data_IF_188862207295
#
_entry.id   IF_188862207295
#
_cell.length_a   1.000
_cell.length_b   1.000
_cell.length_c   1.000
_cell.angle_alpha   90.00
_cell.angle_beta   90.00
_cell.angle_gamma   90.00
#
_symmetry.space_group_name_H-M   'P 1'
#
loop_
_entity.id
_entity.type
_entity.pdbx_description
1 polymer ?
#
# COMPACT_ATOMS: atom_id res chain seq x y z
N UNK A 1 -11.74 42.88 -47.72
CA UNK A 1 -12.01 44.24 -48.26
C UNK A 1 -12.42 44.63 -47.38
N UNK A 2 -12.03 46.27 -47.08
CA UNK A 2 -11.62 47.06 -46.11
C UNK A 2 -12.91 48.50 -46.77
N UNK A 3 -14.08 48.48 -45.79
CA UNK A 3 -14.58 49.54 -45.91
C UNK A 3 -14.46 51.02 -45.26
N UNK A 4 -14.13 51.90 -46.18
CA UNK A 4 -12.87 53.16 -46.25
C UNK A 4 -14.40 54.04 -45.19
N UNK A 5 -14.29 54.50 -43.97
CA UNK A 5 -14.89 54.84 -42.93
C UNK A 5 -15.96 54.41 -41.96
N UNK A 6 -15.93 52.91 -42.10
CA UNK A 6 -16.64 52.02 -41.13
C UNK A 6 -15.90 51.61 -39.90
N UNK A 7 -16.71 52.01 -38.53
CA UNK A 7 -16.00 51.52 -37.73
C UNK A 7 -16.33 50.20 -37.23
N UNK A 8 -15.60 49.83 -37.22
CA UNK A 8 -15.72 47.94 -37.04
C UNK A 8 -16.46 47.17 -35.96
N UNK A 9 -17.03 47.03 -35.40
CA UNK A 9 -17.31 46.23 -34.32
C UNK A 9 -16.57 44.44 -33.69
N UNK A 10 -15.56 44.70 -33.40
CA UNK A 10 -14.78 43.59 -33.25
C UNK A 10 -15.42 42.95 -32.23
N UNK A 11 -14.42 41.89 -32.00
CA UNK A 11 -14.76 40.62 -30.47
C UNK A 11 -14.55 41.50 -29.06
N UNK A 12 -13.15 42.70 -29.21
CA UNK A 12 -12.64 43.22 -28.17
C UNK A 12 -14.03 44.54 -27.91
N UNK A 13 -14.96 44.79 -29.16
CA UNK A 13 -15.76 45.99 -28.70
C UNK A 13 -16.95 45.30 -27.83
N UNK A 14 -17.60 44.41 -27.85
CA UNK A 14 -18.38 43.36 -27.44
C UNK A 14 -18.15 41.80 -26.63
N UNK A 15 -16.97 42.33 -26.28
CA UNK A 15 -16.44 40.95 -25.25
C UNK A 15 -17.21 40.24 -24.16
N UNK A 16 -18.47 40.82 -23.60
CA UNK A 16 -19.16 40.49 -22.71
C UNK A 16 -20.20 39.83 -23.66
N UNK A 17 -20.65 39.73 -25.18
CA UNK A 17 -20.95 38.17 -25.72
C UNK A 17 -20.05 37.50 -26.24
N UNK A 18 -19.17 37.54 -26.18
CA UNK A 18 -18.15 36.30 -26.52
C UNK A 18 -18.36 35.37 -25.02
N UNK A 19 -18.77 34.44 -25.44
CA UNK A 19 -18.71 33.36 -24.04
C UNK A 19 -17.16 32.65 -24.28
N UNK A 20 -17.00 32.23 -23.29
CA UNK A 20 -15.60 31.25 -23.24
C UNK A 20 -16.35 30.01 -23.06
N UNK A 21 -15.26 29.07 -24.34
CA UNK A 21 -15.98 28.41 -24.89
C UNK A 21 -15.17 27.15 -23.25
N UNK A 22 -15.95 26.61 -22.66
CA UNK A 22 -15.67 25.63 -21.76
C UNK A 22 -15.60 23.92 -22.46
N UNK A 23 -14.61 23.48 -21.78
CA UNK A 23 -14.69 21.69 -22.32
C UNK A 23 -15.76 20.71 -21.79
N UNK A 24 -16.35 20.40 -22.25
CA UNK A 24 -17.35 19.67 -21.64
C UNK A 24 -16.72 18.59 -21.31
N UNK A 25 -15.97 17.64 -21.64
CA UNK A 25 -15.12 16.86 -20.88
C UNK A 25 -14.72 17.24 -19.69
N UNK A 26 -14.64 16.67 -18.56
CA UNK A 26 -14.45 16.57 -16.75
C UNK A 26 -13.02 15.51 -17.38
N UNK A 27 -12.17 16.04 -17.70
CA UNK A 27 -10.31 15.58 -17.25
C UNK A 27 -9.94 15.17 -15.80
N UNK A 28 -9.88 13.59 -15.93
CA UNK A 28 -9.90 13.51 -14.34
C UNK A 28 -8.20 13.40 -14.17
N UNK A 29 -7.78 14.47 -13.13
CA UNK A 29 -6.13 14.01 -13.45
C UNK A 29 -5.76 12.63 -12.85
N UNK A 30 -4.53 12.09 -13.25
CA UNK A 30 -4.05 11.10 -13.40
C UNK A 30 -3.71 11.03 -11.77
N UNK A 31 -4.25 9.76 -11.28
CA UNK A 31 -4.34 9.71 -9.74
C UNK A 31 -3.12 8.26 -9.51
N UNK A 32 -2.83 8.25 -7.87
CA UNK A 32 -2.03 6.91 -7.56
C UNK A 32 -3.46 6.10 -7.31
N UNK A 33 -2.71 4.29 -7.90
CA UNK A 33 -3.69 3.55 -7.63
C UNK A 33 -3.22 3.33 -6.53
N UNK A 34 -4.37 3.03 -5.40
CA UNK A 34 -4.35 2.51 -3.81
C UNK A 34 -3.92 1.12 -3.93
N UNK A 35 -2.71 0.92 -3.21
CA UNK A 35 -2.35 -0.70 -3.45
C UNK A 35 -2.25 -1.25 -2.03
N UNK A 36 -2.07 -0.63 -0.84
CA UNK A 36 -2.07 -0.76 0.59
C UNK A 36 -3.13 -1.59 0.85
N UNK A 37 -4.16 -1.64 0.63
CA UNK A 37 -5.45 -2.59 0.85
C UNK A 37 -4.99 -3.81 0.35
N UNK A 38 -4.73 -4.45 -0.47
CA UNK A 38 -4.45 -5.41 -1.12
C UNK A 38 -3.36 -6.45 0.12
N UNK A 39 -2.87 -5.99 0.50
CA UNK A 39 -1.99 -6.41 1.80
C UNK A 39 -2.60 -6.81 3.18
N UNK A 40 -4.08 -6.22 3.36
CA UNK A 40 -4.48 -6.77 4.11
C UNK A 40 -5.52 -7.48 4.20
N UNK A 41 -5.48 -8.86 5.33
CA UNK A 41 -6.68 -9.72 5.21
C UNK A 41 -8.16 -9.46 5.92
N UNK A 42 -8.96 -9.80 4.46
CA UNK A 42 -10.31 -9.37 5.22
C UNK A 42 -11.06 -10.13 5.95
N UNK A 43 -11.44 -9.70 6.75
CA UNK A 43 -12.37 -10.84 7.67
C UNK A 43 -13.67 -10.63 7.80
N UNK A 44 -14.47 -10.85 7.49
CA UNK A 44 -15.94 -10.60 7.90
C UNK A 44 -16.50 -10.49 9.16
N UNK A 45 -17.15 -9.84 9.14
CA UNK A 45 -17.76 -9.66 10.59
C UNK A 45 -19.18 -10.11 10.44
N UNK A 46 -19.92 -10.89 11.49
CA UNK A 46 -20.76 -10.88 11.64
C UNK A 46 -21.74 -10.02 12.02
N UNK A 47 -22.60 -9.62 11.43
CA UNK A 47 -24.10 -8.56 11.57
C UNK A 47 -24.22 -9.10 12.75
N UNK A 48 -24.15 -10.16 13.71
CA UNK A 48 -25.17 -10.74 14.84
C UNK A 48 -24.16 -9.97 16.24
N UNK A 49 -23.25 -9.89 15.98
CA UNK A 49 -21.92 -9.31 16.97
C UNK A 49 -21.95 -7.69 17.32
N UNK A 50 -22.85 -8.12 18.74
CA UNK A 50 -22.85 -6.59 19.20
C UNK A 50 -21.59 -5.95 19.64
N UNK A 51 -21.20 -5.06 19.70
CA UNK A 51 -19.84 -4.62 19.89
C UNK A 51 -19.13 -3.50 18.81
N UNK A 52 -17.82 -2.27 19.31
CA UNK A 52 -17.25 -1.75 18.45
C UNK A 52 -15.89 -2.58 18.31
N UNK A 53 -15.67 -3.54 19.43
CA UNK A 53 -14.42 -4.18 19.04
C UNK A 53 -14.47 -5.71 18.71
N UNK A 54 -13.83 -6.37 18.21
CA UNK A 54 -13.70 -7.85 17.57
C UNK A 54 -12.72 -8.38 18.59
N UNK A 55 -11.96 -9.53 18.77
CA UNK A 55 -11.58 -10.14 19.73
C UNK A 55 -11.41 -11.61 18.97
N UNK A 56 -9.95 -11.76 18.71
CA UNK A 56 -9.26 -12.92 18.23
C UNK A 56 -8.60 -13.54 18.93
N UNK A 57 -8.81 -15.06 19.10
CA UNK A 57 -7.94 -15.51 19.93
C UNK A 57 -6.66 -16.74 19.14
N UNK A 58 -5.86 -16.55 19.93
CA UNK A 58 -4.42 -17.20 19.34
C UNK A 58 -3.88 -18.24 20.44
N UNK A 59 -4.44 -19.72 19.88
CA UNK A 59 -3.91 -20.33 21.06
C UNK A 59 -1.86 -20.86 20.36
N UNK A 60 -1.30 -20.71 21.78
CA UNK A 60 0.08 -20.96 21.48
C UNK A 60 0.34 -22.64 21.72
N UNK A 61 1.16 -22.72 21.53
CA UNK A 61 1.69 -24.27 20.71
C UNK A 61 2.23 -25.00 21.92
N UNK A 62 2.13 -25.93 22.31
CA UNK A 62 2.60 -27.22 23.61
C UNK A 62 4.07 -27.00 23.82
N UNK A 63 4.49 -27.00 24.78
CA UNK A 63 5.94 -27.48 24.89
C UNK A 63 6.25 -29.02 24.34
N UNK A 64 7.47 -28.90 23.84
CA UNK A 64 7.65 -30.20 23.15
C UNK A 64 8.18 -31.32 24.13
N UNK A 65 7.38 -32.30 23.86
CA UNK A 65 7.35 -33.23 24.78
C UNK A 65 9.04 -34.59 24.34
N UNK A 66 10.33 -34.07 25.28
CA UNK A 66 11.53 -34.47 25.18
C UNK A 66 12.13 -35.32 26.34
N UNK A 67 10.73 -35.72 27.12
CA UNK A 67 11.15 -36.54 28.35
C UNK A 67 10.95 -37.85 27.86
N UNK A 68 11.53 -39.36 28.09
CA UNK A 68 11.37 -40.88 27.63
C UNK A 68 10.15 -41.14 28.66
N UNK A 69 9.10 -41.50 28.14
CA UNK A 69 8.50 -42.40 28.70
C UNK A 69 9.08 -43.50 30.00
N UNK A 70 8.67 -43.77 30.95
CA UNK A 70 8.77 -44.49 31.91
C UNK A 70 7.71 -46.28 31.65
N UNK A 71 8.04 -47.44 31.66
CA UNK A 71 6.98 -48.40 31.47
C UNK A 71 6.19 -48.59 32.36
N UNK A 72 5.99 -47.97 34.09
CA UNK A 72 5.50 -48.02 35.24
C UNK A 72 4.88 -46.98 35.30
N UNK A 73 4.92 -45.76 34.32
CA UNK A 73 4.55 -44.29 35.01
C UNK A 73 3.52 -44.02 33.83
N UNK A 74 2.73 -43.61 33.97
CA UNK A 74 1.56 -42.90 33.33
C UNK A 74 1.68 -41.59 33.15
N UNK A 75 1.27 -41.40 31.79
CA UNK A 75 1.55 -40.21 31.57
C UNK A 75 0.94 -38.53 32.32
N UNK A 76 1.86 -37.74 32.49
CA UNK A 76 0.86 -36.54 32.94
C UNK A 76 0.29 -35.74 31.85
N UNK A 77 -0.98 -35.44 32.01
CA UNK A 77 -1.86 -34.47 31.19
C UNK A 77 -0.89 -32.92 31.96
N UNK A 78 -0.86 -32.22 30.25
CA UNK A 78 -0.72 -31.03 30.46
C UNK A 78 -2.04 -30.21 29.88
N UNK A 79 -2.32 -28.81 30.74
CA UNK A 79 -3.69 -28.15 30.03
C UNK A 79 -3.11 -26.89 29.19
N UNK A 80 -3.66 -27.37 28.30
CA UNK A 80 -3.76 -25.92 27.51
C UNK A 80 -3.53 -24.46 27.97
N UNK A 81 -2.92 -24.05 27.93
CA UNK A 81 -2.54 -22.49 28.27
C UNK A 81 -3.92 -21.82 28.00
N UNK A 82 -4.04 -20.50 28.86
CA UNK A 82 -5.01 -19.51 28.17
C UNK A 82 -4.96 -18.93 26.53
N UNK A 83 -5.42 -18.82 25.87
CA UNK A 83 -5.40 -18.28 24.41
C UNK A 83 -4.80 -16.73 24.45
N UNK A 84 -3.95 -16.22 24.25
CA UNK A 84 -3.52 -14.81 23.73
C UNK A 84 -4.84 -14.17 23.26
N UNK A 85 -5.27 -12.76 23.34
CA UNK A 85 -6.20 -12.76 22.65
C UNK A 85 -6.24 -10.89 22.16
N UNK A 86 -6.30 -10.83 20.88
CA UNK A 86 -5.91 -9.76 20.30
C UNK A 86 -7.50 -8.97 19.77
N UNK A 87 -7.50 -7.93 20.90
CA UNK A 87 -8.43 -6.69 20.30
C UNK A 87 -8.70 -6.31 19.32
N UNK A 88 -9.19 -5.97 18.43
CA UNK A 88 -9.57 -4.57 17.20
C UNK A 88 -10.56 -4.26 17.28
N UNK A 89 -10.65 -3.02 17.75
CA UNK A 89 -11.59 -1.80 17.67
C UNK A 89 -11.83 -1.55 16.36
N UNK A 90 -13.52 -1.37 16.00
CA UNK A 90 -13.52 -1.05 14.94
C UNK A 90 -14.00 0.76 14.48
N UNK A 91 -13.24 1.42 13.75
CA UNK A 91 -13.44 2.97 13.68
C UNK A 91 -14.03 2.84 11.92
N UNK A 92 -14.89 4.14 11.93
CA UNK A 92 -16.03 4.38 11.18
C UNK A 92 -14.64 5.90 10.50
N UNK A 93 -14.78 5.87 9.29
CA UNK A 93 -13.80 6.62 8.54
C UNK A 93 -14.75 7.49 7.31
N UNK A 94 -15.35 8.51 6.86
CA UNK A 94 -16.21 9.03 5.98
C UNK A 94 -15.70 10.26 5.72
N UNK A 95 -16.26 10.94 4.60
CA UNK A 95 -15.80 12.04 4.29
C UNK A 95 -17.17 13.00 3.38
N UNK A 96 -17.90 13.98 3.50
CA UNK A 96 -18.62 14.11 2.45
C UNK A 96 -18.67 15.49 2.26
N UNK A 97 -19.46 16.01 0.85
CA UNK A 97 -19.03 16.85 0.17
C UNK A 97 -20.86 17.18 -0.35
N UNK A 98 -21.00 18.65 0.06
CA UNK A 98 -22.21 18.92 -0.31
C UNK A 98 -22.45 19.86 -1.34
N UNK A 99 -23.49 20.02 -2.07
CA UNK A 99 -23.46 21.02 -3.41
C UNK A 99 -25.10 21.77 -2.61
N UNK A 100 -24.57 23.04 -3.27
CA UNK A 100 -26.06 24.09 -3.43
C UNK A 100 -26.89 24.16 -4.71
N UNK A 101 -28.35 23.91 -4.51
CA UNK A 101 -29.34 23.65 -5.55
C UNK A 101 -28.76 24.72 -6.96
N UNK A 102 -28.43 25.61 -6.45
CA UNK A 102 -27.82 26.70 -7.21
C UNK A 102 -26.59 26.80 -7.91
N UNK A 103 -25.54 26.08 -7.32
CA UNK A 103 -24.43 25.43 -7.98
C UNK A 103 -24.91 24.46 -9.61
N UNK A 104 -25.45 23.48 -8.93
CA UNK A 104 -25.87 22.45 -10.05
C UNK A 104 -27.30 22.86 -10.71
N UNK A 105 -27.65 24.18 -10.64
CA UNK A 105 -28.89 24.71 -11.83
C UNK A 105 -27.73 25.74 -12.56
N UNK A 106 -27.01 26.58 -12.08
CA UNK A 106 -25.75 27.76 -12.73
C UNK A 106 -24.75 26.81 -13.91
N UNK A 107 -24.43 25.50 -13.15
CA UNK A 107 -23.21 24.70 -13.28
C UNK A 107 -23.22 24.67 -14.76
N UNK A 108 -22.42 24.81 -15.57
CA UNK A 108 -22.20 24.35 -17.45
C UNK A 108 -21.83 22.75 -17.49
N UNK A 109 -20.91 22.02 -16.65
CA UNK A 109 -20.79 20.77 -16.02
C UNK A 109 -21.54 20.08 -15.36
N UNK A 110 -21.71 18.99 -15.50
CA UNK A 110 -22.68 17.91 -14.40
C UNK A 110 -21.41 17.52 -13.23
N UNK A 111 -21.69 18.79 -11.97
CA UNK A 111 -20.80 18.17 -10.94
C UNK A 111 -21.18 17.22 -10.09
N UNK A 112 -22.36 17.10 -10.28
CA UNK A 112 -22.91 15.48 -9.12
C UNK A 112 -22.12 14.88 -9.65
N UNK A 113 -21.57 14.32 -10.88
CA UNK A 113 -21.02 12.94 -11.02
C UNK A 113 -19.41 12.92 -11.23
N UNK A 114 -18.95 14.56 -11.33
CA UNK A 114 -17.91 14.90 -10.94
C UNK A 114 -17.17 13.84 -9.66
N UNK A 115 -18.25 15.00 -8.50
CA UNK A 115 -18.13 14.95 -7.21
C UNK A 115 -17.78 13.68 -6.70
N UNK A 116 -19.13 12.59 -7.34
CA UNK A 116 -19.13 10.66 -7.00
C UNK A 116 -17.62 10.22 -7.36
N UNK A 117 -17.44 10.38 -8.64
CA UNK A 117 -15.63 9.99 -8.91
C UNK A 117 -14.78 10.18 -7.94
N UNK A 118 -15.12 12.00 -7.39
CA UNK A 118 -13.54 12.25 -6.41
C UNK A 118 -13.85 11.49 -4.97
N UNK A 119 -15.33 11.54 -4.61
CA UNK A 119 -15.71 11.08 -3.66
C UNK A 119 -15.04 9.41 -3.58
N UNK A 120 -15.64 9.04 -4.52
CA UNK A 120 -15.47 7.51 -4.83
C UNK A 120 -13.82 7.28 -4.55
N UNK A 121 -12.95 7.69 -5.08
CA UNK A 121 -11.37 7.97 -5.41
C UNK A 121 -11.09 8.16 -3.46
N UNK A 122 -11.60 9.19 -3.07
CA UNK A 122 -11.07 9.59 -1.60
C UNK A 122 -11.23 8.68 -0.71
N UNK A 123 -12.42 7.37 -0.84
CA UNK A 123 -12.57 7.06 0.35
C UNK A 123 -11.82 5.34 0.04
N UNK A 124 -11.54 5.05 -1.62
CA UNK A 124 -10.31 3.74 -1.99
C UNK A 124 -8.65 4.98 -1.23
N UNK A 125 -8.65 5.93 -1.24
CA UNK A 125 -7.45 6.66 -0.96
C UNK A 125 -7.49 6.68 0.70
N UNK A 126 -8.36 7.12 1.41
CA UNK A 126 -8.65 7.12 2.70
C UNK A 126 -8.05 5.50 3.47
N UNK A 127 -8.80 4.71 2.44
CA UNK A 127 -8.46 3.34 3.37
C UNK A 127 -7.26 3.01 3.25
N UNK A 128 -6.43 3.42 1.68
CA UNK A 128 -5.07 2.80 1.58
C UNK A 128 -4.46 3.50 2.67
N UNK A 129 -4.26 4.83 2.77
CA UNK A 129 -3.41 5.58 4.02
C UNK A 129 -3.58 4.87 5.35
N UNK A 130 -4.81 4.50 5.73
CA UNK A 130 -5.42 3.89 7.00
C UNK A 130 -4.37 2.57 7.26
N UNK A 131 -4.59 1.77 6.01
CA UNK A 131 -3.87 0.47 6.13
C UNK A 131 -2.25 0.82 6.42
N UNK A 132 -1.63 1.63 5.42
CA UNK A 132 -0.25 2.18 5.14
C UNK A 132 0.63 2.93 6.57
N UNK A 133 -0.62 3.63 7.83
CA UNK A 133 0.37 4.13 8.72
C UNK A 133 -0.13 2.74 9.72
N UNK A 134 -0.84 2.08 9.76
CA UNK A 134 -0.66 0.87 10.80
C UNK A 134 0.57 0.24 10.19
N UNK A 135 0.62 -0.68 9.17
CA UNK A 135 2.17 -1.32 8.62
C UNK A 135 3.31 0.16 9.17
N UNK A 136 3.22 1.54 9.02
CA UNK A 136 4.87 2.21 9.16
C UNK A 136 4.88 2.63 10.73
N UNK A 137 3.66 2.29 11.53
CA UNK A 137 3.21 2.61 13.12
C UNK A 137 3.76 0.79 13.61
N UNK A 138 4.08 0.15 12.81
CA UNK A 138 4.73 -0.86 13.26
C UNK A 138 5.80 -0.98 14.69
N UNK A 139 6.05 -1.81 15.31
CA UNK A 139 7.04 -1.73 16.36
C UNK A 139 8.42 -2.00 15.66
N UNK A 140 9.59 -1.02 16.64
CA UNK A 140 10.79 -0.83 16.00
C UNK A 140 11.57 -2.17 15.51
N UNK A 141 10.92 -3.20 16.11
CA UNK A 141 11.66 -4.70 16.00
C UNK A 141 11.04 -5.20 14.22
N UNK A 142 10.31 -4.94 13.68
CA UNK A 142 9.84 -4.92 12.20
C UNK A 142 10.64 -4.17 11.15
N UNK A 143 10.87 -3.28 11.59
CA UNK A 143 11.60 -2.20 10.62
C UNK A 143 13.06 -2.23 10.63
N UNK A 144 13.45 -2.90 9.25
CA UNK A 144 14.42 -2.70 8.62
C UNK A 144 15.20 -2.06 8.07
N UNK A 145 15.84 -0.74 8.33
CA UNK A 145 16.35 0.18 7.81
C UNK A 145 17.48 0.14 6.61
N UNK A 146 16.79 0.59 5.32
CA UNK A 146 17.92 0.27 4.44
C UNK A 146 19.75 0.81 4.66
N UNK A 147 20.45 0.05 4.11
CA UNK A 147 22.03 0.53 4.31
C UNK A 147 22.38 -0.27 5.53
N UNK A 148 23.87 -0.31 5.44
CA UNK A 148 24.07 -1.53 6.40
C UNK A 148 24.57 -0.93 8.11
N UNK A 149 24.55 0.11 8.36
CA UNK A 149 24.81 0.90 9.56
C UNK A 149 23.44 1.27 9.97
N UNK A 150 22.41 1.52 9.30
CA UNK A 150 21.75 2.16 9.89
C UNK A 150 20.59 1.66 10.91
N UNK A 151 20.53 2.10 12.06
CA UNK A 151 19.62 1.60 13.48
C UNK A 151 18.21 2.39 13.33
N UNK A 152 18.22 3.35 12.65
CA UNK A 152 17.02 4.20 12.55
C UNK A 152 16.89 5.63 11.91
N UNK A 153 15.15 5.86 11.49
CA UNK A 153 15.16 6.79 9.95
C UNK A 153 16.25 7.52 10.20
N UNK A 154 16.97 8.47 11.65
CA UNK A 154 17.16 9.57 11.59
C UNK A 154 18.69 9.11 11.03
N UNK A 155 19.15 7.85 11.15
CA UNK A 155 20.64 7.49 10.57
C UNK A 155 20.92 6.95 9.38
N UNK A 156 19.44 7.10 8.56
CA UNK A 156 19.72 7.12 7.22
C UNK A 156 19.59 8.15 6.34
N UNK A 157 21.38 7.89 5.77
CA UNK A 157 21.98 8.84 4.63
C UNK A 157 21.26 9.16 3.25
N UNK A 158 21.44 10.11 2.66
CA UNK A 158 21.24 10.42 1.31
C UNK A 158 21.66 9.32 0.23
N UNK A 159 22.58 8.41 0.68
CA UNK A 159 23.13 7.37 -0.36
C UNK A 159 22.86 6.16 0.28
N UNK A 160 21.79 6.24 1.25
CA UNK A 160 21.40 4.65 1.80
C UNK A 160 19.98 4.06 0.29
N UNK A 161 20.48 3.91 -0.08
CA UNK A 161 19.78 3.36 -1.60
C UNK A 161 18.83 1.69 -0.97
N UNK A 162 18.25 1.30 -1.69
CA UNK A 162 17.70 -0.24 -1.15
C UNK A 162 18.38 -1.15 -2.31
N UNK A 163 18.82 -2.23 -1.59
CA UNK A 163 19.44 -3.24 -2.10
C UNK A 163 18.91 -4.49 -2.09
N UNK A 164 19.58 -5.76 -2.81
CA UNK A 164 19.72 -7.08 -2.57
C UNK A 164 19.43 -7.57 -1.23
N UNK A 165 20.59 -7.05 -0.49
CA UNK A 165 20.72 -7.40 0.87
C UNK A 165 19.31 -6.86 1.96
N UNK A 166 18.95 -5.75 1.91
CA UNK A 166 18.17 -5.52 2.51
C UNK A 166 16.87 -6.20 2.25
N UNK A 167 16.72 -6.46 1.29
CA UNK A 167 15.28 -7.45 0.73
C UNK A 167 15.62 -9.45 1.77
N UNK A 168 16.94 -9.57 1.64
CA UNK A 168 17.40 -10.86 2.02
C UNK A 168 17.15 -10.79 3.51
N UNK A 169 17.42 -9.89 4.01
CA UNK A 169 17.80 -9.59 5.71
C UNK A 169 16.33 -9.46 6.33
N UNK A 170 15.39 -8.95 5.29
CA UNK A 170 13.22 -8.96 5.78
C UNK A 170 13.02 -10.45 5.69
N UNK A 171 13.23 -10.63 4.19
CA UNK A 171 12.92 -12.28 4.68
C UNK A 171 13.52 -13.55 5.23
N UNK A 172 14.82 -13.30 5.60
CA UNK A 172 15.40 -13.88 6.85
C UNK A 172 14.66 -13.72 8.04
N UNK A 173 14.55 -12.37 8.27
CA UNK A 173 13.64 -12.00 9.72
C UNK A 173 12.41 -12.28 10.13
N UNK A 174 11.50 -12.86 8.73
CA UNK A 174 10.11 -13.19 8.34
C UNK A 174 10.34 -14.73 9.13
N UNK A 175 11.24 -15.47 8.00
CA UNK A 175 11.24 -16.89 8.16
C UNK A 175 11.98 -17.13 9.90
N UNK A 176 12.63 -16.78 10.28
CA UNK A 176 13.25 -16.39 11.81
C UNK A 176 12.09 -16.58 12.98
N UNK A 177 10.72 -15.74 12.37
CA UNK A 177 9.67 -15.29 13.47
C UNK A 177 8.38 -16.25 12.60
N UNK A 178 9.04 -17.10 12.07
CA UNK A 178 8.27 -18.13 11.41
C UNK A 178 6.74 -17.87 10.69
N UNK A 179 7.02 -16.32 9.99
CA UNK A 179 5.75 -16.13 9.16
C UNK A 179 5.37 -16.85 8.06
N UNK A 180 4.24 -16.44 7.85
CA UNK A 180 3.88 -17.40 6.92
C UNK A 180 4.04 -16.91 5.58
N UNK A 181 4.57 -17.63 4.03
CA UNK A 181 4.03 -17.13 3.39
C UNK A 181 3.16 -16.38 2.50
N UNK A 182 2.58 -15.64 1.63
CA UNK A 182 1.65 -15.23 0.96
C UNK A 182 1.33 -15.76 -0.21
N UNK A 183 2.31 -15.67 -1.08
CA UNK A 183 2.34 -16.43 -2.10
C UNK A 183 2.79 -17.81 -2.36
N UNK A 184 2.45 -18.83 -2.35
CA UNK A 184 2.94 -20.22 -2.20
C UNK A 184 4.21 -20.18 -1.54
N UNK A 185 5.33 -20.26 -1.68
CA UNK A 185 6.48 -20.00 -0.72
C UNK A 185 7.47 -18.94 -0.94
N UNK A 186 6.34 -17.91 -1.52
CA UNK A 186 6.86 -16.38 -1.59
C UNK A 186 6.17 -15.04 -0.70
N UNK A 187 6.93 -14.69 -0.15
CA UNK A 187 6.70 -13.12 0.82
C UNK A 187 6.33 -11.91 -0.96
N UNK A 188 5.18 -11.39 -0.31
CA UNK A 188 4.70 -10.51 -1.14
C UNK A 188 5.65 -9.20 -0.62
N UNK A 189 6.70 -8.64 -1.78
CA UNK A 189 7.33 -6.96 -1.82
C UNK A 189 6.08 -6.35 -2.31
N UNK A 190 5.92 -4.88 -1.57
CA UNK A 190 5.78 -4.17 -2.63
C UNK A 190 6.34 -2.41 -2.75
N UNK A 191 6.87 -2.38 -3.52
CA UNK A 191 8.41 -1.63 -3.26
C UNK A 191 7.79 0.42 -4.13
N UNK A 192 8.11 0.66 -3.99
CA UNK A 192 7.63 2.38 -4.30
C UNK A 192 8.92 2.54 -6.06
N UNK A 193 8.45 2.80 -7.09
CA UNK A 193 9.20 2.98 -8.63
C UNK A 193 10.86 3.48 -8.07
N UNK A 194 11.15 4.31 -7.14
CA UNK A 194 12.02 4.64 -7.01
C UNK A 194 12.67 3.41 -6.42
N UNK A 195 12.73 2.68 -5.33
CA UNK A 195 13.07 1.80 -5.07
C UNK A 195 13.33 0.54 -5.85
N UNK A 196 12.65 0.08 -6.92
CA UNK A 196 12.71 -0.71 -7.81
C UNK A 196 13.89 -0.19 -8.62
N UNK A 197 13.65 1.28 -8.94
CA UNK A 197 15.12 1.24 -9.74
C UNK A 197 16.52 1.81 -9.32
N UNK A 198 16.29 2.10 -7.61
CA UNK A 198 17.94 2.05 -7.09
C UNK A 198 18.29 0.52 -7.05
N UNK A 199 17.28 -0.84 -7.05
CA UNK A 199 17.69 -1.94 -6.80
C UNK A 199 17.84 -2.43 -8.32
N UNK A 200 17.94 -2.13 -9.13
CA UNK A 200 18.44 -2.17 -10.72
C UNK A 200 19.43 -1.91 -10.74
N UNK A 201 19.32 -0.15 -10.48
CA UNK A 201 21.03 0.17 -10.37
C UNK A 201 22.43 -0.53 -9.51
N UNK A 202 21.60 -1.57 -8.76
CA UNK A 202 23.23 -2.18 -8.00
C UNK A 202 24.10 -3.16 -8.53
N UNK A 203 25.40 -2.37 -8.73
CA UNK A 203 26.25 -3.29 -9.39
C UNK A 203 27.09 -4.55 -8.75
N UNK A 204 27.06 -4.22 -7.34
CA UNK A 204 27.86 -4.91 -6.94
C UNK A 204 27.88 -6.66 -6.28
N UNK A 205 28.88 -6.89 -6.10
CA UNK A 205 29.07 -8.74 -5.89
C UNK A 205 27.74 -8.73 -4.79
N UNK A 206 26.80 -9.88 -5.99
CA UNK A 206 25.26 -9.97 -5.11
C UNK A 206 24.32 -9.38 -5.20
N UNK A 207 24.87 -8.36 -6.15
CA UNK A 207 23.34 -6.95 -6.60
C UNK A 207 22.78 -7.36 -7.73
N UNK A 208 21.29 -6.78 -7.87
CA UNK A 208 20.39 -7.53 -8.93
C UNK A 208 21.11 -7.61 -10.57
N UNK A 209 22.21 -6.73 -10.92
CA UNK A 209 22.77 -6.77 -11.96
C UNK A 209 23.77 -8.33 -12.00
N UNK A 210 24.41 -8.49 -10.90
CA UNK A 210 25.25 -9.56 -11.22
C UNK A 210 24.47 -11.04 -11.18
N UNK A 211 23.35 -10.66 -10.20
CA UNK A 211 22.53 -12.28 -10.32
C UNK A 211 21.62 -12.30 -11.84
N UNK A 212 21.42 -11.59 -12.27
CA UNK A 212 20.66 -11.32 -13.72
C UNK A 212 21.28 -12.00 -14.98
N UNK A 213 22.65 -11.52 -14.42
CA UNK A 213 23.93 -12.52 -15.42
C UNK A 213 23.57 -13.98 -15.82
N UNK A 214 23.42 -15.02 -14.22
CA UNK A 214 23.06 -16.11 -13.88
C UNK A 214 21.88 -16.74 -14.29
N UNK A 215 21.01 -16.17 -13.98
CA UNK A 215 19.58 -16.43 -14.35
C UNK A 215 19.26 -15.87 -15.69
N UNK A 216 17.74 -15.56 -16.04
CA UNK A 216 17.17 -15.05 -16.86
C UNK A 216 17.36 -13.71 -17.22
N UNK A 217 17.48 -12.83 -18.71
CA UNK A 217 17.86 -11.50 -18.45
C UNK A 217 16.33 -11.18 -19.02
N UNK A 218 15.65 -11.69 -19.35
CA UNK A 218 14.19 -11.02 -19.60
C UNK A 218 13.36 -10.13 -18.61
N UNK A 219 13.99 -10.40 -17.26
CA UNK A 219 12.90 -9.09 -16.25
C UNK A 219 14.57 -8.35 -16.25
N UNK A 220 15.70 -7.65 -16.70
CA UNK A 220 16.31 -6.71 -16.64
C UNK A 220 15.48 -5.55 -17.96
N UNK A 221 15.73 -6.33 -18.96
CA UNK A 221 15.08 -6.17 -20.44
C UNK A 221 13.61 -5.46 -20.08
N UNK A 222 12.76 -6.00 -19.58
CA UNK A 222 11.26 -6.03 -19.35
C UNK A 222 10.81 -4.60 -18.40
N UNK A 223 11.68 -4.00 -17.51
CA UNK A 223 11.50 -3.50 -16.54
C UNK A 223 11.30 -4.29 -15.00
N UNK A 224 11.54 -5.64 -15.10
CA UNK A 224 10.84 -6.15 -13.94
C UNK A 224 11.57 -6.55 -12.72
N UNK A 225 11.20 -7.13 -11.40
CA UNK A 225 12.07 -7.14 -10.76
C UNK A 225 11.99 -8.32 -10.14
N UNK A 226 11.28 -9.54 -10.69
CA UNK A 226 10.95 -10.76 -10.29
C UNK A 226 10.83 -11.04 -9.13
N UNK A 227 11.53 -12.44 -8.75
CA UNK A 227 11.72 -12.66 -7.37
C UNK A 227 13.16 -12.71 -7.07
N UNK A 228 13.01 -11.95 -6.37
CA UNK A 228 14.41 -11.85 -5.64
C UNK A 228 14.65 -12.57 -4.15
N UNK A 229 15.63 -13.15 -3.67
CA UNK A 229 15.51 -13.86 -2.41
C UNK A 229 14.32 -14.35 -1.88
N UNK A 230 13.15 -14.90 -2.96
CA UNK A 230 12.11 -15.57 -1.70
C UNK A 230 10.94 -14.54 -1.64
N UNK A 231 11.42 -13.20 -2.50
CA UNK A 231 10.25 -12.19 -2.16
C UNK A 231 10.05 -11.90 -3.60
N UNK A 232 8.46 -11.85 -3.75
CA UNK A 232 8.18 -11.34 -5.50
C UNK A 232 7.19 -10.04 -5.21
#
# INVERSE_FOLDING_TARGET
MAIPGGTLTGTSAISNLVQTAYDQYVRMALRSIPVMRALADVKPVQQAMPGSSVVFSIYSDLAQATSTLTETSDVSSIALGNPNQITVTLNEYGSAVTTTKKLNMTSFNDVDTALADIIAYNAADSIDAVVAAVLTGASSTNIIYGGITATSTNTITAAATMRVADIREAVTELRTNKALPRIGELYAAYLHPRQTADLRAETGTGGFQELSKYVDRTPFVAGAVGVIEGAF
#
